data_IF_672641077741
#
_entry.id   IF_672641077741
#
_cell.length_a   1.000
_cell.length_b   1.000
_cell.length_c   1.000
_cell.angle_alpha   90.00
_cell.angle_beta   90.00
_cell.angle_gamma   90.00
#
_symmetry.space_group_name_H-M   'P 1'
#
loop_
_entity.id
_entity.type
_entity.pdbx_description
1 polymer ?
#
# COMPACT_ATOMS: atom_id res chain seq x y z
N UNK A 1 -3.79 25.55 -45.19
CA UNK A 1 -3.70 25.28 -43.81
C UNK A 1 -2.71 24.53 -43.02
N UNK A 2 -1.33 25.38 -43.11
CA UNK A 2 -0.36 25.04 -42.56
C UNK A 2 0.03 24.25 -41.18
N UNK A 3 0.21 22.66 -41.27
CA UNK A 3 0.07 21.98 -40.10
C UNK A 3 1.16 22.30 -39.32
N UNK A 4 1.01 23.52 -37.90
CA UNK A 4 1.82 24.32 -37.14
C UNK A 4 2.15 22.71 -36.41
N UNK A 5 3.70 22.24 -36.66
CA UNK A 5 4.04 21.44 -35.73
C UNK A 5 4.00 22.21 -34.21
N UNK A 6 3.61 21.04 -33.11
CA UNK A 6 3.72 21.65 -31.50
C UNK A 6 4.84 21.90 -31.33
N UNK A 7 5.14 23.38 -31.67
CA UNK A 7 6.13 23.69 -30.66
C UNK A 7 7.11 23.28 -29.55
N UNK A 8 8.63 23.22 -29.50
CA UNK A 8 9.64 22.21 -28.34
C UNK A 8 9.09 22.42 -27.31
N UNK A 9 9.10 21.24 -26.95
CA UNK A 9 8.68 20.71 -25.06
C UNK A 9 9.32 22.08 -24.43
N UNK A 10 8.35 22.20 -23.88
CA UNK A 10 9.13 22.66 -22.36
C UNK A 10 10.35 22.65 -21.41
N UNK A 11 10.82 22.88 -21.16
CA UNK A 11 11.72 22.96 -20.17
C UNK A 11 11.40 21.62 -18.85
N UNK A 12 11.81 20.43 -19.04
CA UNK A 12 11.07 19.48 -18.14
C UNK A 12 11.22 19.76 -16.48
N UNK A 13 12.25 20.52 -15.83
CA UNK A 13 12.76 21.00 -14.87
C UNK A 13 13.72 22.36 -15.29
N UNK A 14 12.72 23.03 -14.08
CA UNK A 14 14.06 24.30 -13.88
C UNK A 14 15.67 23.70 -13.43
N UNK A 15 16.55 24.60 -13.39
CA UNK A 15 18.15 24.13 -12.95
C UNK A 15 17.65 24.44 -11.53
N UNK A 16 17.30 24.66 -10.47
CA UNK A 16 16.79 24.99 -9.32
C UNK A 16 16.28 23.25 -9.22
N UNK A 17 15.66 22.89 -9.75
CA UNK A 17 15.00 21.09 -9.82
C UNK A 17 16.06 20.50 -10.08
N UNK A 18 16.40 20.22 -11.17
CA UNK A 18 18.02 19.89 -11.46
C UNK A 18 18.78 19.97 -10.91
N UNK A 19 19.63 20.79 -9.86
CA UNK A 19 20.79 20.74 -9.39
C UNK A 19 20.00 19.92 -7.87
N UNK A 20 18.51 20.26 -7.62
CA UNK A 20 17.83 19.54 -6.33
C UNK A 20 18.31 18.05 -6.66
N UNK A 21 17.69 17.69 -7.99
CA UNK A 21 17.53 16.03 -8.10
C UNK A 21 18.84 15.47 -8.32
N UNK A 22 19.85 15.96 -8.29
CA UNK A 22 21.69 16.04 -8.42
C UNK A 22 22.42 16.29 -7.12
N UNK A 23 21.67 16.78 -6.43
CA UNK A 23 22.63 16.90 -5.00
C UNK A 23 23.50 17.60 -4.94
N UNK A 24 23.18 18.68 -5.69
CA UNK A 24 23.97 19.66 -6.11
C UNK A 24 24.20 20.88 -4.78
N UNK A 25 24.88 20.55 -3.83
CA UNK A 25 24.67 22.02 -2.69
C UNK A 25 24.88 23.07 -3.15
N UNK A 26 25.91 23.11 -3.90
CA UNK A 26 27.00 24.21 -4.32
C UNK A 26 26.16 25.23 -5.53
N UNK A 27 25.85 24.12 -6.47
CA UNK A 27 24.72 24.82 -7.35
C UNK A 27 23.36 25.43 -6.87
N UNK A 28 23.06 24.61 -6.24
CA UNK A 28 21.20 25.01 -4.80
C UNK A 28 22.07 26.26 -4.03
N UNK A 29 23.38 26.91 -3.85
CA UNK A 29 23.41 27.79 -3.17
C UNK A 29 23.34 29.21 -4.02
N UNK A 30 24.23 28.74 -5.06
CA UNK A 30 24.60 29.53 -5.72
C UNK A 30 23.11 30.18 -6.59
N UNK A 31 22.58 29.21 -7.33
CA UNK A 31 20.89 29.35 -7.10
C UNK A 31 20.11 30.50 -6.53
N UNK A 32 19.62 30.02 -5.60
CA UNK A 32 19.20 30.39 -4.03
C UNK A 32 20.11 31.95 -4.06
N UNK A 33 21.13 32.15 -4.33
CA UNK A 33 21.72 33.70 -4.34
C UNK A 33 21.07 34.68 -5.45
N UNK A 34 20.79 33.84 -6.25
CA UNK A 34 20.65 34.99 -7.96
C UNK A 34 19.11 34.81 -8.05
N UNK A 35 18.01 33.71 -7.26
CA UNK A 35 16.46 33.56 -7.93
C UNK A 35 16.26 34.65 -7.05
N UNK A 36 15.45 35.49 -7.36
CA UNK A 36 14.22 36.89 -6.89
C UNK A 36 13.27 35.70 -6.26
N UNK A 37 12.92 34.84 -6.66
CA UNK A 37 11.78 34.19 -6.74
C UNK A 37 11.80 33.12 -5.52
N UNK A 38 12.64 32.56 -5.15
CA UNK A 38 13.01 31.85 -3.85
C UNK A 38 13.03 30.44 -4.69
N UNK A 39 13.11 29.25 -3.32
CA UNK A 39 12.99 28.08 -3.65
C UNK A 39 11.16 27.31 -3.81
N UNK A 40 10.77 28.41 -4.30
CA UNK A 40 9.60 27.44 -4.26
C UNK A 40 8.52 27.66 -5.94
N UNK A 41 9.60 27.40 -6.67
CA UNK A 41 9.02 26.98 -8.20
C UNK A 41 7.97 26.15 -8.43
N UNK A 42 6.95 26.93 -9.18
CA UNK A 42 5.95 25.74 -9.61
C UNK A 42 6.39 24.42 -10.17
N UNK A 43 5.79 23.44 -9.95
CA UNK A 43 6.48 22.18 -10.77
C UNK A 43 6.33 22.13 -12.03
N UNK A 44 7.18 21.66 -12.92
CA UNK A 44 7.23 22.02 -14.27
C UNK A 44 6.70 20.30 -15.10
N UNK A 45 5.89 20.29 -15.84
CA UNK A 45 5.23 19.00 -16.59
C UNK A 45 4.01 18.01 -15.59
N UNK A 46 3.29 17.43 -16.43
CA UNK A 46 2.37 16.35 -15.81
C UNK A 46 2.79 15.85 -14.16
N UNK A 47 4.35 15.50 -14.31
CA UNK A 47 5.08 14.58 -13.39
C UNK A 47 6.56 15.71 -12.85
N UNK A 48 6.24 17.10 -12.71
CA UNK A 48 6.80 17.64 -12.32
C UNK A 48 7.10 18.23 -10.33
N UNK A 49 8.43 17.58 -10.35
CA UNK A 49 8.63 18.01 -8.67
C UNK A 49 9.04 19.61 -8.27
N UNK A 50 8.78 19.82 -7.01
CA UNK A 50 9.21 21.26 -6.64
C UNK A 50 11.08 20.89 -6.36
N UNK A 51 11.83 21.41 -6.26
CA UNK A 51 13.02 21.31 -5.54
C UNK A 51 13.49 20.38 -4.38
N UNK A 52 12.10 20.97 -3.63
CA UNK A 52 12.70 20.12 -2.25
C UNK A 52 12.15 18.82 -2.33
N UNK A 53 11.05 18.43 -3.63
CA UNK A 53 10.46 17.20 -3.92
C UNK A 53 11.60 16.28 -4.04
N UNK A 54 12.25 16.79 -5.03
CA UNK A 54 13.35 16.11 -5.98
C UNK A 54 14.22 15.68 -4.93
N UNK A 55 14.78 16.53 -4.31
CA UNK A 55 15.92 16.82 -3.24
C UNK A 55 15.45 14.89 -2.18
N UNK A 56 14.21 15.53 -1.55
CA UNK A 56 13.80 14.59 -0.56
C UNK A 56 13.31 12.84 -1.08
N UNK A 57 13.14 12.68 -1.88
CA UNK A 57 12.93 11.38 -2.82
C UNK A 57 13.93 10.89 -3.23
N UNK A 58 15.48 11.77 -3.00
CA UNK A 58 16.95 11.18 -3.47
C UNK A 58 17.63 10.99 -1.98
N UNK A 59 17.00 11.38 -0.86
CA UNK A 59 17.45 11.61 0.18
C UNK A 59 18.73 12.82 0.44
N UNK A 60 19.43 13.54 -0.25
CA UNK A 60 20.09 14.59 -0.22
C UNK A 60 19.75 15.46 0.65
N UNK A 61 19.89 15.64 2.21
CA UNK A 61 19.62 15.64 3.43
C UNK A 61 20.26 17.41 3.53
N UNK A 62 21.61 17.62 2.65
CA UNK A 62 21.92 18.59 2.77
C UNK A 62 21.93 19.98 1.80
N UNK A 63 20.72 19.22 1.17
CA UNK A 63 20.11 20.03 0.10
C UNK A 63 18.77 20.16 0.49
N UNK A 64 18.46 19.50 1.02
CA UNK A 64 16.65 19.46 2.22
C UNK A 64 16.60 20.44 2.86
N UNK A 65 17.82 20.55 3.87
CA UNK A 65 18.35 21.65 4.46
C UNK A 65 18.00 22.90 4.00
N UNK A 66 18.93 22.91 3.42
CA UNK A 66 19.15 24.45 2.51
C UNK A 66 17.97 25.50 1.64
N UNK A 67 17.33 24.34 1.05
CA UNK A 67 16.17 24.20 0.51
C UNK A 67 14.76 24.86 1.69
N UNK A 68 15.01 24.45 2.44
CA UNK A 68 14.12 24.47 4.16
C UNK A 68 14.59 25.69 4.54
N UNK A 69 15.81 25.93 4.88
CA UNK A 69 16.18 27.59 5.10
C UNK A 69 16.03 28.30 4.50
N UNK A 70 15.75 28.25 2.55
CA UNK A 70 15.87 29.61 1.71
C UNK A 70 13.98 29.64 2.02
N UNK A 71 13.58 29.10 2.87
CA UNK A 71 11.86 28.95 2.75
C UNK A 71 11.62 28.33 1.84
N UNK A 72 11.93 27.07 1.32
CA UNK A 72 10.67 26.17 1.10
C UNK A 72 10.12 25.55 1.37
N UNK A 73 8.60 26.09 0.82
CA UNK A 73 7.42 25.30 1.56
C UNK A 73 7.57 23.43 1.75
N UNK A 74 7.46 23.03 2.89
CA UNK A 74 7.76 21.49 2.96
C UNK A 74 5.81 20.56 2.45
N UNK A 75 4.84 21.57 2.46
CA UNK A 75 3.90 21.03 1.98
C UNK A 75 3.73 21.49 0.43
N UNK A 76 4.15 22.22 0.02
CA UNK A 76 3.98 22.39 -1.71
C UNK A 76 3.65 21.16 -2.09
N UNK A 77 2.57 21.40 -3.39
CA UNK A 77 2.10 20.30 -4.05
C UNK A 77 2.92 19.93 -5.48
N UNK A 78 2.95 18.76 -5.58
CA UNK A 78 3.77 18.51 -7.08
C UNK A 78 3.24 18.83 -8.12
N UNK A 79 3.54 18.52 -9.14
CA UNK A 79 2.33 18.39 -10.60
C UNK A 79 1.20 17.81 -10.55
N UNK A 80 0.43 17.66 -11.82
CA UNK A 80 -1.04 17.45 -12.35
C UNK A 80 -1.38 16.02 -11.82
N UNK A 81 -0.33 14.83 -11.50
CA UNK A 81 -0.73 14.11 -11.68
C UNK A 81 -0.15 12.79 -10.32
N UNK A 82 -0.14 13.59 -9.48
CA UNK A 82 0.38 12.78 -7.71
C UNK A 82 0.53 13.20 -6.85
N UNK A 83 0.83 14.84 -6.46
CA UNK A 83 0.78 15.29 -5.46
C UNK A 83 1.45 15.08 -4.52
N UNK A 84 2.22 14.14 -4.41
CA UNK A 84 2.99 13.63 -3.44
C UNK A 84 4.16 14.55 -2.49
N UNK A 85 3.87 15.56 -1.47
CA UNK A 85 4.51 16.23 -0.44
C UNK A 85 6.23 15.44 -0.31
N UNK A 86 6.95 16.35 -0.44
CA UNK A 86 8.31 16.27 0.08
C UNK A 86 8.47 14.92 1.37
N UNK A 87 7.60 15.27 1.92
CA UNK A 87 7.50 13.93 3.53
C UNK A 87 7.31 12.13 2.77
N UNK A 88 6.21 12.31 1.89
CA UNK A 88 5.62 11.15 1.39
C UNK A 88 6.62 10.38 0.20
N UNK A 89 7.40 11.24 0.15
CA UNK A 89 8.74 10.92 -1.23
C UNK A 89 9.69 10.37 -0.45
N UNK A 90 10.39 11.26 0.48
CA UNK A 90 11.42 10.77 1.66
C UNK A 90 11.19 9.52 2.29
N UNK A 91 9.76 9.15 2.52
CA UNK A 91 8.98 8.01 3.58
C UNK A 91 9.10 6.99 2.30
N UNK A 92 8.67 7.04 1.14
CA UNK A 92 8.50 6.13 0.36
C UNK A 92 10.18 5.46 0.35
N UNK A 93 11.03 6.16 0.00
CA UNK A 93 12.52 6.01 -0.01
C UNK A 93 13.09 5.89 1.04
N UNK A 94 12.65 5.64 2.43
CA UNK A 94 13.35 5.65 3.82
C UNK A 94 14.35 6.43 4.05
N UNK A 95 13.99 7.40 3.60
CA UNK A 95 14.90 8.69 3.80
C UNK A 95 14.79 9.33 5.21
N UNK A 96 15.19 8.32 6.60
CA UNK A 96 14.27 8.97 7.97
C UNK A 96 15.20 11.04 8.49
N UNK A 97 16.34 10.93 8.00
CA UNK A 97 17.13 12.26 8.61
C UNK A 97 16.14 13.13 7.42
N UNK A 98 15.46 13.28 6.39
CA UNK A 98 15.06 13.95 5.48
C UNK A 98 13.61 14.37 5.77
N UNK A 99 12.87 12.82 6.14
CA UNK A 99 11.55 12.92 7.06
C UNK A 99 11.91 13.57 8.16
N UNK A 100 12.99 13.50 9.19
CA UNK A 100 12.91 14.14 10.40
C UNK A 100 13.50 15.76 10.58
N UNK A 101 13.88 16.46 9.12
CA UNK A 101 14.10 17.35 8.17
C UNK A 101 12.78 18.05 8.17
N UNK A 102 12.13 17.49 7.35
CA UNK A 102 10.54 18.04 6.93
C UNK A 102 9.67 18.26 8.45
N UNK A 103 10.14 17.19 8.81
CA UNK A 103 8.59 17.54 10.28
C UNK A 103 9.17 18.59 11.34
N UNK A 104 10.36 18.80 11.52
CA UNK A 104 11.16 19.75 12.27
C UNK A 104 11.02 21.37 11.30
N UNK A 105 10.38 21.50 10.19
CA UNK A 105 10.70 22.61 9.51
C UNK A 105 8.98 22.79 8.90
N UNK A 106 8.45 22.19 9.86
CA UNK A 106 6.67 21.96 9.75
C UNK A 106 5.62 21.13 8.65
N UNK A 107 6.29 20.45 8.24
CA UNK A 107 5.48 19.13 6.98
C UNK A 107 4.81 18.69 7.86
N UNK A 108 3.12 18.72 7.25
CA UNK A 108 2.35 18.15 7.68
C UNK A 108 2.53 16.33 7.34
N UNK A 109 2.24 15.63 8.77
CA UNK A 109 2.31 14.44 8.43
C UNK A 109 1.62 13.41 7.98
N UNK A 110 0.09 14.22 8.62
CA UNK A 110 -1.01 13.82 8.48
C UNK A 110 -2.28 13.95 6.91
N UNK A 111 -1.12 14.48 5.67
CA UNK A 111 -1.72 14.94 4.75
C UNK A 111 -2.36 14.01 3.87
N UNK A 112 -3.58 14.72 3.42
CA UNK A 112 -4.78 13.33 2.61
C UNK A 112 -4.43 13.21 1.17
N UNK A 113 -4.20 11.99 1.28
CA UNK A 113 -3.51 11.07 -0.20
C UNK A 113 -4.00 11.97 -1.11
N UNK A 114 -3.64 11.82 -2.38
CA UNK A 114 -4.03 11.80 -3.65
C UNK A 114 -4.94 10.70 -3.75
N UNK A 115 -6.17 11.18 -4.87
CA UNK A 115 -7.05 10.22 -4.95
C UNK A 115 -6.42 9.17 -5.89
N UNK A 116 -5.63 8.99 -6.82
CA UNK A 116 -5.10 7.90 -7.28
C UNK A 116 -3.48 7.91 -6.91
N UNK A 117 -3.48 6.11 -6.39
CA UNK A 117 -2.23 6.17 -5.68
C UNK A 117 -1.53 6.53 -4.61
N UNK A 118 -2.54 7.32 -4.37
CA UNK A 118 -2.09 7.99 -3.03
C UNK A 118 -1.58 7.50 -1.77
N UNK A 119 -0.34 8.20 -0.86
CA UNK A 119 -0.55 7.44 0.53
C UNK A 119 0.10 8.72 1.54
N UNK A 120 -0.62 8.43 2.36
CA UNK A 120 0.25 9.55 3.38
C UNK A 120 1.96 8.55 4.07
N UNK A 121 2.75 9.65 4.67
CA UNK A 121 3.69 8.83 4.97
C UNK A 121 4.00 7.76 5.83
N UNK A 122 3.21 7.53 6.23
CA UNK A 122 3.14 6.05 7.22
C UNK A 122 2.52 5.39 6.25
N UNK A 123 1.54 5.09 5.52
CA UNK A 123 1.12 4.11 4.31
C UNK A 123 2.29 4.11 3.65
N UNK A 124 3.28 5.18 2.81
CA UNK A 124 4.61 4.73 2.30
C UNK A 124 5.56 4.14 2.59
N UNK A 125 5.54 4.67 3.76
CA UNK A 125 6.80 4.03 5.01
C UNK A 125 7.11 2.36 5.23
N UNK A 126 5.33 1.94 5.29
CA UNK A 126 4.68 0.80 5.82
C UNK A 126 4.83 0.07 4.34
N UNK A 127 4.61 0.47 3.04
CA UNK A 127 4.50 -0.50 1.47
C UNK A 127 6.41 -0.57 1.78
N UNK A 128 7.09 0.37 1.74
CA UNK A 128 8.81 0.34 1.86
C UNK A 128 9.47 -0.15 2.49
N UNK A 129 8.71 -0.93 3.53
CA UNK A 129 9.73 -1.99 4.69
C UNK A 129 10.40 -1.42 5.60
N UNK A 130 10.57 0.15 6.22
CA UNK A 130 11.08 1.11 6.49
C UNK A 130 10.81 0.96 8.20
N UNK A 131 10.82 -0.31 8.95
CA UNK A 131 10.60 -0.33 10.21
C UNK A 131 10.84 0.72 11.14
N UNK A 132 12.32 1.58 10.98
CA UNK A 132 12.20 2.54 11.85
C UNK A 132 11.39 3.36 11.82
N UNK A 133 11.17 4.00 10.52
CA UNK A 133 10.81 5.02 9.98
C UNK A 133 9.10 4.65 10.35
N UNK A 134 8.65 3.82 10.43
CA UNK A 134 7.29 3.92 10.67
C UNK A 134 7.32 3.94 12.07
N UNK A 135 8.18 3.35 13.37
CA UNK A 135 8.13 3.83 14.94
C UNK A 135 8.12 4.91 14.88
N UNK A 136 9.07 6.08 14.22
CA UNK A 136 9.35 7.41 14.17
C UNK A 136 8.29 7.89 13.54
N UNK A 137 7.31 7.77 12.83
CA UNK A 137 6.25 8.41 12.04
C UNK A 137 5.10 8.40 13.43
N UNK A 138 4.89 6.98 13.82
CA UNK A 138 3.39 6.62 15.01
C UNK A 138 3.89 7.76 16.24
N UNK A 139 4.72 7.78 16.19
CA UNK A 139 5.48 8.67 17.78
C UNK A 139 5.56 10.21 17.11
N UNK A 140 5.40 10.41 16.16
CA UNK A 140 5.31 11.68 16.01
C UNK A 140 3.58 12.34 15.43
N UNK A 141 3.11 11.20 15.99
CA UNK A 141 1.50 11.44 16.07
C UNK A 141 0.56 11.39 14.33
N UNK A 142 1.22 10.50 13.55
CA UNK A 142 1.00 9.71 12.17
C UNK A 142 -0.47 8.78 12.42
N UNK A 143 -1.49 9.00 11.88
CA UNK A 143 -2.43 8.50 11.83
C UNK A 143 -2.40 7.03 11.63
N UNK A 144 -2.31 5.95 12.50
CA UNK A 144 -2.30 4.58 12.02
C UNK A 144 -3.55 3.94 11.34
N UNK A 145 -4.54 5.10 11.31
CA UNK A 145 -5.96 4.39 10.41
C UNK A 145 -5.87 5.20 9.54
N UNK A 146 -5.05 6.50 9.16
CA UNK A 146 -5.16 7.03 8.07
C UNK A 146 -6.23 6.51 6.71
N UNK A 147 -7.13 7.24 5.79
CA UNK A 147 -7.60 6.68 4.66
C UNK A 147 -7.27 6.31 3.97
N UNK A 148 -7.51 5.47 2.88
CA UNK A 148 -6.25 5.08 2.08
C UNK A 148 -7.47 5.61 0.56
N UNK A 149 -6.31 5.81 -0.19
CA UNK A 149 -6.70 7.08 -1.44
C UNK A 149 -8.28 6.20 -2.33
N UNK A 150 -8.71 6.69 -2.77
CA UNK A 150 -10.12 6.22 -3.49
C UNK A 150 -9.65 5.08 -4.79
N UNK A 151 -8.40 5.14 -5.08
CA UNK A 151 -8.30 4.09 -6.05
C UNK A 151 -6.32 3.68 -5.97
N UNK A 152 -6.73 2.32 -5.81
CA UNK A 152 -5.19 1.48 -5.10
C UNK A 152 -5.04 1.87 -3.87
N UNK A 153 -5.82 2.56 -3.41
CA UNK A 153 -4.93 3.05 -1.67
C UNK A 153 -5.12 1.96 -1.04
N UNK A 154 -4.05 2.11 -0.12
CA UNK A 154 -4.09 0.77 0.88
C UNK A 154 -4.05 1.58 2.28
N UNK A 155 -4.07 1.38 3.60
CA UNK A 155 -4.11 1.57 4.84
C UNK A 155 -2.60 1.01 5.05
N UNK A 156 -2.43 1.56 6.23
CA UNK A 156 -0.80 1.72 6.66
C UNK A 156 -0.36 -0.47 6.71
N UNK A 157 -1.22 -0.84 7.39
CA UNK A 157 -1.58 -2.39 7.26
C UNK A 157 -2.10 -3.12 6.45
N UNK A 158 -2.46 -2.48 5.82
CA UNK A 158 -2.88 -3.22 3.85
C UNK A 158 -1.69 -3.19 2.96
N UNK A 159 -1.11 -1.98 3.47
CA UNK A 159 0.44 -1.32 2.39
C UNK A 159 1.38 -2.38 3.11
N UNK A 160 1.54 -2.60 4.25
CA UNK A 160 2.59 -3.45 5.19
C UNK A 160 2.64 -5.22 4.79
N UNK A 161 1.13 -5.63 4.81
CA UNK A 161 0.57 -6.44 3.89
C UNK A 161 1.10 -7.37 2.30
N UNK A 162 0.96 -6.26 2.25
CA UNK A 162 0.78 -6.13 0.75
C UNK A 162 1.95 -6.63 0.50
N UNK A 163 3.34 -5.74 0.96
CA UNK A 163 4.88 -5.73 0.74
C UNK A 163 5.53 -7.44 1.59
N UNK A 164 4.77 -7.69 2.52
CA UNK A 164 5.73 -8.83 3.11
C UNK A 164 6.29 -8.29 4.10
N UNK A 165 6.27 -7.05 4.64
CA UNK A 165 6.46 -6.58 5.70
C UNK A 165 6.35 -7.08 7.62
N UNK A 166 6.51 -8.23 7.69
CA UNK A 166 6.03 -8.85 8.92
C UNK A 166 5.68 -7.88 10.41
N UNK A 167 7.13 -7.39 10.46
CA UNK A 167 7.46 -6.51 11.29
C UNK A 167 6.64 -5.18 11.58
N UNK A 168 6.90 -4.90 10.44
CA UNK A 168 5.83 -3.75 10.09
C UNK A 168 4.29 -4.07 10.70
N UNK A 169 3.82 -5.33 10.26
CA UNK A 169 2.37 -5.28 10.58
C UNK A 169 2.46 -5.87 11.99
N UNK A 170 3.25 -6.71 12.09
CA UNK A 170 3.15 -6.84 13.44
C UNK A 170 3.62 -5.47 14.94
N UNK A 171 3.81 -4.82 14.59
CA UNK A 171 4.43 -3.08 15.07
C UNK A 171 3.06 -2.21 15.07
N UNK A 172 2.22 -2.50 13.74
CA UNK A 172 0.69 -1.88 13.83
C UNK A 172 -0.39 -2.49 14.59
N UNK A 173 0.14 -3.57 14.63
CA UNK A 173 -1.28 -4.38 15.46
C UNK A 173 -1.40 -4.18 16.82
N UNK A 174 0.19 -4.06 17.19
CA UNK A 174 0.53 -3.85 18.40
C UNK A 174 0.50 -2.45 18.99
N UNK A 175 -0.14 -1.45 18.24
CA UNK A 175 -0.52 -0.39 17.98
C UNK A 175 -2.15 0.06 17.78
N UNK A 176 -2.56 -1.00 17.83
CA UNK A 176 -4.31 -1.19 17.42
C UNK A 176 -4.51 -0.45 16.10
N UNK A 177 -3.81 -0.52 14.68
CA UNK A 177 -4.55 -0.94 13.39
C UNK A 177 -5.63 -1.48 13.45
N UNK A 178 -6.44 -0.58 12.81
CA UNK A 178 -7.77 -1.62 12.50
C UNK A 178 -7.70 -2.66 11.44
N UNK A 179 -7.67 -3.96 12.21
CA UNK A 179 -7.31 -5.13 11.42
C UNK A 179 -8.53 -5.11 10.05
N UNK A 180 -9.57 -4.81 9.85
CA UNK A 180 -10.73 -5.43 8.96
C UNK A 180 -11.32 -4.08 8.18
N UNK A 181 -10.27 -3.04 7.56
CA UNK A 181 -10.44 -1.98 7.36
C UNK A 181 -10.75 -2.49 5.85
N UNK A 182 -11.83 -2.12 5.00
CA UNK A 182 -12.43 -2.88 4.05
C UNK A 182 -11.45 -2.34 2.78
N UNK A 183 -11.49 -3.20 1.59
CA UNK A 183 -11.14 -2.84 0.48
C UNK A 183 -11.29 -1.56 -0.26
N UNK A 184 -10.70 -0.75 -1.00
CA UNK A 184 -11.23 0.08 -1.83
C UNK A 184 -11.86 -0.26 -2.95
N UNK A 185 -13.09 0.42 -3.36
CA UNK A 185 -13.88 0.10 -4.32
C UNK A 185 -13.30 -0.73 -5.87
N UNK A 186 -11.93 0.01 -6.13
CA UNK A 186 -11.17 -0.55 -7.52
C UNK A 186 -9.74 -1.14 -7.16
N UNK A 187 -10.12 -2.17 -7.32
CA UNK A 187 -8.55 -2.94 -6.96
C UNK A 187 -8.10 -3.45 -5.73
N UNK A 188 -8.85 -2.81 -4.44
CA UNK A 188 -8.67 -2.69 -3.24
C UNK A 188 -8.57 -4.51 -2.46
N UNK A 189 -7.55 -4.01 -1.51
CA UNK A 189 -7.98 -6.00 -0.77
C UNK A 189 -7.83 -5.41 0.84
N UNK A 190 -8.22 -6.04 1.84
CA UNK A 190 -7.77 -6.32 2.78
C UNK A 190 -6.96 -6.62 3.26
N UNK A 191 -6.12 -6.34 4.32
CA UNK A 191 -4.86 -6.78 4.76
C UNK A 191 -4.73 -8.27 4.71
N UNK A 192 -5.72 -9.23 5.14
CA UNK A 192 -5.53 -10.59 4.71
C UNK A 192 -5.46 -10.91 3.34
N UNK A 193 -6.66 -10.48 2.73
CA UNK A 193 -6.98 -10.68 1.32
C UNK A 193 -5.36 -10.17 0.32
N UNK A 194 -4.55 -9.03 0.80
CA UNK A 194 -3.11 -8.80 0.39
C UNK A 194 -2.14 -9.60 0.68
N UNK A 195 -1.95 -10.01 2.05
CA UNK A 195 -1.22 -11.37 2.63
C UNK A 195 -1.29 -12.71 1.42
N UNK A 196 -2.46 -13.01 1.44
CA UNK A 196 -2.81 -13.75 1.07
C UNK A 196 -2.52 -14.03 -0.65
N UNK A 197 -2.72 -13.24 -1.08
CA UNK A 197 -2.58 -13.04 -2.87
C UNK A 197 -0.87 -12.98 -2.98
N UNK A 198 0.15 -12.18 -2.09
CA UNK A 198 1.39 -12.47 -2.14
C UNK A 198 2.47 -13.03 -2.14
N UNK A 199 1.73 -14.50 -0.85
CA UNK A 199 2.47 -15.82 -0.47
C UNK A 199 2.77 -15.10 0.61
N UNK A 200 2.49 -14.13 1.66
CA UNK A 200 3.20 -13.90 2.61
C UNK A 200 2.35 -14.66 4.27
N UNK A 201 2.66 -15.79 4.39
CA UNK A 201 2.09 -16.63 5.57
C UNK A 201 2.41 -16.48 6.86
N UNK A 202 3.06 -15.79 7.10
CA UNK A 202 3.54 -15.43 8.09
C UNK A 202 2.51 -14.51 8.56
N UNK A 203 2.23 -12.78 7.63
CA UNK A 203 1.71 -12.27 8.05
C UNK A 203 -0.21 -12.75 7.76
N UNK A 204 -0.38 -13.52 7.25
CA UNK A 204 -1.72 -14.13 7.42
C UNK A 204 -2.19 -14.55 8.74
N UNK A 205 -1.01 -15.62 9.39
CA UNK A 205 -1.11 -15.83 10.76
C UNK A 205 -1.40 -14.99 11.31
N UNK A 206 -0.24 -14.11 11.58
CA UNK A 206 -0.48 -12.68 12.63
C UNK A 206 -2.18 -12.46 12.17
N UNK A 207 -2.40 -11.52 10.80
CA UNK A 207 -3.69 -10.83 10.85
C UNK A 207 -4.98 -12.11 11.34
N UNK A 208 -5.03 -12.98 11.18
CA UNK A 208 -5.81 -14.02 11.87
C UNK A 208 -5.58 -14.23 13.20
N UNK A 209 -4.76 -14.24 13.76
CA UNK A 209 -4.26 -13.82 15.27
C UNK A 209 -5.35 -12.91 16.21
N UNK A 210 -4.74 -11.38 15.33
CA UNK A 210 -5.45 -10.63 15.47
C UNK A 210 -6.87 -10.27 14.81
N UNK A 211 -7.48 -10.94 14.71
CA UNK A 211 -9.03 -11.03 14.26
C UNK A 211 -9.38 -10.64 13.09
N UNK A 212 -8.62 -10.97 12.44
CA UNK A 212 -9.15 -10.60 10.59
C UNK A 212 -10.09 -11.39 9.95
N UNK A 213 -11.38 -11.07 9.51
CA UNK A 213 -12.43 -11.75 8.96
C UNK A 213 -11.78 -12.68 8.34
N UNK A 214 -11.58 -13.49 7.80
CA UNK A 214 -11.38 -14.50 7.20
C UNK A 214 -12.71 -15.18 5.97
N UNK A 215 -13.54 -14.29 6.12
CA UNK A 215 -14.18 -14.23 5.20
C UNK A 215 -14.80 -13.01 4.74
N UNK A 216 -13.96 -12.05 4.58
CA UNK A 216 -14.20 -10.54 4.30
C UNK A 216 -14.28 -10.63 2.70
N UNK A 217 -15.73 -9.64 2.44
CA UNK A 217 -15.68 -9.87 0.71
C UNK A 217 -14.42 -9.07 0.06
N UNK A 218 -14.37 -9.68 -1.00
CA UNK A 218 -13.19 -8.21 -1.74
C UNK A 218 -13.79 -7.41 -2.15
N UNK A 219 -12.80 -6.23 -3.17
CA UNK A 219 -13.55 -5.31 -3.62
C UNK A 219 -14.40 -5.34 -4.51
N UNK A 220 -15.61 -4.45 -4.51
CA UNK A 220 -16.89 -4.57 -5.60
C UNK A 220 -16.25 -4.91 -7.23
N UNK A 221 -14.94 -4.80 -7.76
CA UNK A 221 -14.76 -4.86 -8.87
C UNK A 221 -13.65 -6.45 -8.70
N UNK A 222 -13.73 -7.55 -9.33
CA UNK A 222 -12.87 -8.42 -9.25
C UNK A 222 -12.38 -8.95 -7.63
N UNK A 223 -13.25 -8.71 -6.63
CA UNK A 223 -13.44 -8.97 -5.37
C UNK A 223 -12.89 -10.53 -5.15
N UNK A 224 -11.46 -10.94 -4.49
CA UNK A 224 -11.27 -12.44 -4.41
C UNK A 224 -11.59 -12.33 -2.60
N UNK A 225 -12.21 -13.41 -1.86
CA UNK A 225 -11.26 -14.15 -0.71
C UNK A 225 -10.35 -14.11 -0.63
N UNK A 226 -9.93 -14.33 1.06
CA UNK A 226 -8.34 -14.77 1.06
C UNK A 226 -7.77 -15.97 0.77
N UNK A 227 -9.01 -16.83 0.74
CA UNK A 227 -9.00 -18.44 0.38
C UNK A 227 -8.41 -18.43 -1.24
N UNK A 228 -9.40 -17.69 -1.86
CA UNK A 228 -9.87 -17.77 -3.33
C UNK A 228 -8.54 -17.18 -3.93
N UNK A 229 -8.27 -16.23 -3.29
CA UNK A 229 -6.80 -15.61 -4.04
C UNK A 229 -5.64 -16.75 -3.88
N UNK A 230 -5.27 -16.96 -2.27
CA UNK A 230 -4.50 -17.78 -2.34
C UNK A 230 -4.36 -19.43 -3.12
N UNK A 231 -5.72 -19.73 -3.32
CA UNK A 231 -5.87 -20.28 -3.95
C UNK A 231 -6.01 -20.29 -5.84
N UNK A 232 -6.04 -18.57 -6.17
CA UNK A 232 -5.57 -18.77 -7.70
C UNK A 232 -3.70 -19.12 -7.51
N UNK A 233 -3.32 -18.26 -6.63
CA UNK A 233 -1.94 -18.26 -6.98
C UNK A 233 -1.22 -19.59 -6.57
N UNK A 234 -1.78 -20.25 -5.95
CA UNK A 234 -1.09 -21.90 -5.60
C UNK A 234 -0.10 -21.77 -4.05
N UNK A 235 -1.07 -20.88 -2.92
CA UNK A 235 0.13 -21.06 -1.81
C UNK A 235 -0.99 -22.21 -1.17
N UNK A 236 -0.19 -23.00 -1.54
CA UNK A 236 -0.79 -24.54 -0.08
C UNK A 236 -0.74 -24.19 1.47
N UNK A 237 -0.26 -23.61 1.95
CA UNK A 237 0.43 -23.53 3.41
C UNK A 237 -1.03 -22.61 3.64
N UNK A 238 -1.10 -21.42 2.93
CA UNK A 238 -1.99 -20.40 3.51
C UNK A 238 -3.36 -20.61 3.37
N UNK A 239 -3.69 -21.11 2.26
CA UNK A 239 -4.73 -22.55 1.80
C UNK A 239 -5.26 -22.97 3.33
N UNK A 240 -3.89 -23.87 3.34
CA UNK A 240 -4.41 -24.58 5.13
C UNK A 240 -4.76 -23.92 6.13
N UNK A 241 -4.07 -22.79 6.37
CA UNK A 241 -4.32 -22.05 7.57
C UNK A 241 -5.17 -21.24 7.62
N UNK A 242 -6.06 -20.46 6.38
CA UNK A 242 -7.32 -19.84 6.12
C UNK A 242 -7.90 -21.06 6.43
N UNK A 243 -8.45 -22.26 5.91
CA UNK A 243 -9.06 -23.40 6.17
C UNK A 243 -9.17 -23.33 7.55
N UNK A 244 -7.89 -24.04 8.70
CA UNK A 244 -7.72 -23.91 10.14
C UNK A 244 -8.74 -22.62 10.86
N UNK A 245 -8.36 -21.38 10.08
CA UNK A 245 -9.09 -20.55 10.63
C UNK A 245 -10.98 -20.44 10.10
N UNK A 246 -11.04 -21.34 9.73
CA UNK A 246 -13.19 -21.58 9.52
C UNK A 246 -12.94 -20.54 8.06
N UNK A 247 -12.46 -20.54 7.02
CA UNK A 247 -12.42 -19.91 5.86
C UNK A 247 -13.40 -21.02 5.56
N UNK A 248 -14.98 -19.74 4.24
CA UNK A 248 -16.05 -20.80 3.96
C UNK A 248 -15.14 -20.85 2.51
N UNK A 249 -15.18 -22.41 2.49
CA UNK A 249 -15.46 -22.69 1.01
C UNK A 249 -16.00 -22.80 0.00
N UNK A 250 -17.55 -22.23 0.46
CA UNK A 250 -18.65 -22.10 -0.71
C UNK A 250 -18.51 -21.02 -1.24
N UNK A 251 -17.60 -19.94 -0.68
CA UNK A 251 -17.71 -18.41 -0.92
C UNK A 251 -17.83 -18.58 -2.66
N UNK A 252 -17.66 -17.96 -3.12
CA UNK A 252 -17.76 -17.31 -4.85
C UNK A 252 -16.43 -16.16 -5.02
N UNK A 253 -15.62 -16.04 -5.55
CA UNK A 253 -14.85 -14.78 -5.84
C UNK A 253 -15.10 -14.39 -7.64
N UNK A 254 -14.04 -13.09 -7.74
CA UNK A 254 -13.96 -12.84 -9.00
C UNK A 254 -15.62 -12.74 -9.97
N UNK A 255 -15.34 -12.28 -11.12
CA UNK A 255 -16.48 -11.99 -11.88
C UNK A 255 -17.07 -13.04 -12.50
N UNK A 256 -16.35 -14.51 -12.48
CA UNK A 256 -17.04 -15.79 -13.15
C UNK A 256 -17.64 -16.45 -11.64
N UNK A 257 -17.66 -15.71 -10.58
CA UNK A 257 -18.64 -16.85 -9.57
C UNK A 257 -18.14 -18.17 -9.39
N UNK A 258 -16.35 -18.14 -9.42
CA UNK A 258 -16.45 -19.35 -8.62
C UNK A 258 -15.75 -19.48 -7.61
N UNK A 259 -15.94 -21.01 -6.83
CA UNK A 259 -14.83 -21.01 -5.89
C UNK A 259 -13.96 -21.57 -5.50
N UNK A 260 -13.00 -21.34 -4.83
CA UNK A 260 -11.77 -21.20 -4.08
C UNK A 260 -10.93 -22.42 -5.22
N UNK A 261 -11.85 -23.89 -5.14
CA UNK A 261 -11.65 -25.20 -5.58
C UNK A 261 -11.40 -25.11 -7.03
N UNK A 262 -12.74 -24.30 -7.66
CA UNK A 262 -13.33 -24.06 -8.68
C UNK A 262 -11.81 -23.73 -9.67
N UNK A 263 -11.27 -22.44 -9.15
CA UNK A 263 -10.59 -21.46 -9.34
C UNK A 263 -9.09 -22.46 -9.69
N UNK A 264 -8.51 -22.95 -8.02
CA UNK A 264 -7.41 -23.82 -8.36
C UNK A 264 -6.90 -24.84 -9.14
N UNK A 265 -8.61 -25.80 -9.37
CA UNK A 265 -8.26 -26.69 -10.64
C UNK A 265 -8.00 -25.35 -11.81
N UNK A 266 -8.84 -24.46 -12.29
CA UNK A 266 -8.61 -24.17 -13.45
C UNK A 266 -6.93 -22.91 -13.63
N UNK A 267 -6.82 -23.56 -12.73
CA UNK A 267 -5.14 -22.56 -12.67
C UNK A 267 -3.79 -23.89 -12.46
N UNK A 268 -4.23 -25.15 -12.55
CA UNK A 268 -3.47 -26.29 -12.69
C UNK A 268 -2.78 -26.60 -11.03
N UNK A 269 -3.22 -25.74 -9.87
CA UNK A 269 -3.02 -25.99 -8.43
C UNK A 269 -4.04 -27.24 -8.25
N UNK A 270 -4.12 -28.75 -8.99
CA UNK A 270 -4.61 -30.12 -8.54
C UNK A 270 -4.42 -30.18 -7.03
N UNK A 271 -3.52 -29.84 -6.39
CA UNK A 271 -3.37 -30.59 -4.80
C UNK A 271 -4.64 -29.81 -4.16
N UNK A 272 -3.90 -28.30 -4.19
CA UNK A 272 -4.98 -27.38 -3.69
C UNK A 272 -6.75 -27.62 -3.91
N UNK A 273 -6.89 -27.35 -5.11
CA UNK A 273 -8.51 -28.00 -5.47
C UNK A 273 -8.83 -29.22 -4.96
N UNK A 274 -8.05 -30.58 -4.73
CA UNK A 274 -8.76 -31.37 -4.12
C UNK A 274 -8.67 -31.25 -2.28
N UNK A 275 -7.77 -30.47 -1.78
CA UNK A 275 -8.45 -30.60 -0.21
C UNK A 275 -9.32 -29.74 -0.37
N UNK A 276 -8.66 -28.79 -1.38
CA UNK A 276 -10.80 -27.84 -1.19
C UNK A 276 -11.94 -28.48 -1.44
N UNK A 277 -12.03 -29.28 -2.28
CA UNK A 277 -13.62 -30.44 -2.52
C UNK A 277 -13.55 -31.23 -0.85
N UNK A 278 -12.35 -31.50 -0.55
CA UNK A 278 -12.69 -32.71 0.80
C UNK A 278 -12.70 -31.85 1.52
N UNK A 279 -12.72 -30.33 2.09
CA UNK A 279 -12.98 -29.52 3.22
C UNK A 279 -14.83 -29.39 2.99
N UNK A 280 -14.69 -29.20 1.31
CA UNK A 280 -16.52 -28.98 1.27
C UNK A 280 -17.39 -29.62 1.54
N UNK A 281 -16.71 -31.40 1.28
CA UNK A 281 -17.53 -32.24 1.46
C UNK A 281 -18.14 -32.77 3.06
N UNK A 282 -17.09 -32.25 3.73
CA UNK A 282 -16.98 -32.27 5.39
C UNK A 282 -17.93 -31.39 5.52
N UNK A 283 -18.13 -30.28 5.54
CA UNK A 283 -18.79 -29.19 5.32
C UNK A 283 -20.74 -29.55 5.20
N UNK A 284 -20.54 -30.54 4.15
CA UNK A 284 -21.64 -30.45 3.49
C UNK A 284 -22.13 -31.80 4.69
N UNK A 285 -21.20 -32.95 5.21
CA UNK A 285 -21.73 -34.02 6.04
C UNK A 285 -22.15 -33.72 7.13
N UNK A 286 -21.67 -32.27 7.87
CA UNK A 286 -21.97 -31.75 9.38
C UNK A 286 -23.11 -31.04 9.19
N UNK A 287 -23.74 -30.48 8.16
CA UNK A 287 -25.02 -30.05 7.41
C UNK A 287 -26.10 -30.84 7.60
N UNK A 288 -25.90 -32.16 7.61
CA UNK A 288 -26.72 -33.16 7.69
C UNK A 288 -27.57 -33.38 9.13
N UNK A 289 -28.78 -32.83 9.56
CA UNK A 289 -29.59 -33.43 10.56
C UNK A 289 -29.47 -34.81 10.82
N UNK A 290 -28.76 -35.43 11.88
CA UNK A 290 -28.44 -36.96 12.64
C UNK A 290 -29.56 -37.75 11.90
N UNK A 291 -29.81 -38.01 10.18
CA UNK A 291 -31.25 -38.94 9.83
C UNK A 291 -30.63 -40.35 10.95
N UNK A 292 -31.75 -41.06 11.71
CA UNK A 292 -32.05 -41.83 12.79
C UNK A 292 -31.17 -42.98 12.07
N UNK A 293 -30.27 -43.48 12.62
CA UNK A 293 -29.60 -44.98 12.32
C UNK A 293 -30.95 -45.98 13.29
N UNK A 294 -32.12 -46.16 12.16
CA UNK A 294 -33.09 -46.85 12.52
C UNK A 294 -32.47 -48.58 12.14
N UNK A 295 -32.04 -49.07 12.77
CA UNK A 295 -31.66 -50.38 13.22
C UNK A 295 -32.03 -51.46 11.84
N UNK A 296 -31.17 -52.02 11.57
CA UNK A 296 -31.37 -53.62 10.73
C UNK A 296 -31.06 -54.24 12.34
N UNK A 297 -32.45 -54.25 12.73
CA UNK A 297 -32.19 -55.63 13.60
C UNK A 297 -33.12 -56.68 13.16
N UNK A 298 -33.14 -57.74 12.32
CA UNK A 298 -33.86 -59.07 11.82
C UNK A 298 -35.50 -58.42 11.70
#
# INVERSE_FOLDING_TARGET
MESEEPEESEPTSSPLQLAAGRGDLHEIQRLLSITPEGPNEEPRGYYGRTALQAASANGYSSVVKALLHAGADPDAKGGNNGGKTALVLAAEAGHSDVVAQLVSSGATINTQPYRYYGRTALQAAAEGGHEELVLWLLAHGANINAPPARVHGRTALQAAAFSGNARIVQTLLDRNARVNEPPVRYKGLTALQAAAVQGHGEIVRQLVDAGADVNANGAGLNGYTALSAAAEIGHLEIVQSLLGAGADVSLVSGNQSRTAAQIAFARGHVEIGHILQRATADVSLRGQPARMRRSETR
#
